data_IF_229588855576
#
_entry.id   IF_229588855576
#
_cell.length_a   1.000
_cell.length_b   1.000
_cell.length_c   1.000
_cell.angle_alpha   90.00
_cell.angle_beta   90.00
_cell.angle_gamma   90.00
#
_symmetry.space_group_name_H-M   'P 1'
#
loop_
_entity.id
_entity.type
_entity.pdbx_description
1 polymer ?
#
# COMPACT_ATOMS: atom_id res chain seq x y z
N UNK A 1 18.36 1.09 -38.75
CA UNK A 1 17.73 2.00 -38.48
C UNK A 1 16.85 2.26 -38.41
N UNK A 2 16.04 2.19 -39.83
CA UNK A 2 14.93 2.96 -40.04
C UNK A 2 13.10 2.21 -39.93
N UNK A 3 13.10 0.38 -39.15
CA UNK A 3 11.95 -0.03 -38.93
C UNK A 3 11.84 0.74 -37.25
N UNK A 4 13.12 0.80 -36.37
CA UNK A 4 12.69 1.09 -35.21
C UNK A 4 12.47 2.50 -35.10
N UNK A 5 12.18 3.33 -35.54
CA UNK A 5 12.36 4.88 -36.12
C UNK A 5 10.61 5.05 -36.57
N UNK A 6 9.93 4.04 -37.54
CA UNK A 6 8.58 4.05 -37.75
C UNK A 6 7.64 3.46 -36.10
N UNK A 7 8.00 2.75 -35.82
CA UNK A 7 7.29 2.28 -34.75
C UNK A 7 7.37 2.77 -33.31
N UNK A 8 8.24 3.61 -33.37
CA UNK A 8 8.25 4.76 -32.32
C UNK A 8 7.88 5.81 -32.89
N UNK A 9 7.45 6.20 -34.28
CA UNK A 9 6.67 7.33 -35.04
C UNK A 9 5.15 6.86 -34.97
N UNK A 10 5.07 5.87 -35.16
CA UNK A 10 3.70 5.11 -35.37
C UNK A 10 3.02 5.00 -33.15
N UNK A 11 3.67 4.93 -32.47
CA UNK A 11 3.44 4.54 -31.11
C UNK A 11 3.17 6.07 -30.54
N UNK A 12 3.79 7.22 -31.47
CA UNK A 12 3.91 8.75 -30.99
C UNK A 12 2.83 9.42 -31.83
N UNK A 13 2.15 8.60 -32.94
CA UNK A 13 1.37 9.10 -34.19
C UNK A 13 0.15 8.55 -33.23
N UNK A 14 0.24 7.28 -32.64
CA UNK A 14 -1.18 6.92 -32.00
C UNK A 14 -1.59 7.58 -30.87
N UNK A 15 -0.22 7.88 -29.89
CA UNK A 15 -0.85 9.51 -28.24
C UNK A 15 -1.12 10.48 -28.79
N UNK A 16 -0.73 10.82 -30.02
CA UNK A 16 -0.69 12.25 -30.78
C UNK A 16 -2.67 12.34 -31.19
N UNK A 17 -2.98 11.40 -31.69
CA UNK A 17 -4.84 11.45 -32.04
C UNK A 17 -5.64 11.23 -31.13
N UNK A 18 -5.12 11.48 -29.61
CA UNK A 18 -6.06 11.26 -28.64
C UNK A 18 -5.89 12.64 -27.79
N UNK A 19 -5.25 13.57 -28.12
CA UNK A 19 -5.26 14.59 -26.79
C UNK A 19 -6.52 15.22 -26.97
N UNK A 20 -7.82 15.22 -27.59
CA UNK A 20 -9.19 15.50 -27.08
C UNK A 20 -9.85 14.80 -26.20
N UNK A 21 -9.53 14.43 -25.53
CA UNK A 21 -10.57 13.46 -24.84
C UNK A 21 -10.24 13.72 -23.11
N UNK A 22 -11.51 13.88 -22.74
CA UNK A 22 -11.43 14.04 -20.75
C UNK A 22 -10.53 13.04 -20.67
N UNK A 23 -9.56 13.31 -19.29
CA UNK A 23 -8.91 12.15 -18.58
C UNK A 23 -9.97 11.25 -18.06
N UNK A 24 -11.09 11.32 -17.70
CA UNK A 24 -12.07 9.98 -17.22
C UNK A 24 -12.88 8.94 -18.10
N UNK A 25 -12.42 9.44 -19.61
CA UNK A 25 -13.22 9.09 -20.91
C UNK A 25 -12.51 7.77 -20.84
N UNK A 26 -13.40 6.85 -21.29
CA UNK A 26 -13.27 5.38 -21.53
C UNK A 26 -11.65 5.22 -22.45
N UNK A 27 -10.59 4.31 -22.35
CA UNK A 27 -9.76 4.09 -23.22
C UNK A 27 -9.73 2.55 -23.42
N UNK A 28 -9.25 2.03 -24.65
CA UNK A 28 -9.39 1.02 -25.07
C UNK A 28 -7.96 0.13 -24.61
N UNK A 29 -6.82 0.70 -24.31
CA UNK A 29 -5.53 0.98 -24.23
C UNK A 29 -5.44 0.07 -22.68
N UNK A 30 -5.89 1.59 -21.71
CA UNK A 30 -6.05 1.20 -20.43
C UNK A 30 -6.91 -0.07 -20.10
N UNK A 31 -7.86 -0.11 -20.87
CA UNK A 31 -9.30 -1.11 -20.15
C UNK A 31 -8.19 -2.16 -20.68
N UNK A 32 -7.28 -2.73 -21.45
CA UNK A 32 -6.63 -3.98 -21.72
C UNK A 32 -5.60 -4.29 -21.02
N UNK A 33 -5.06 -2.86 -20.41
CA UNK A 33 -3.86 -3.13 -19.52
C UNK A 33 -4.61 -3.73 -18.03
N UNK A 34 -5.61 -2.99 -17.40
CA UNK A 34 -5.76 -2.51 -16.32
C UNK A 34 -6.00 -4.42 -15.31
N UNK A 35 -6.81 -5.57 -16.31
CA UNK A 35 -6.71 -6.96 -15.64
C UNK A 35 -5.55 -7.13 -15.37
N UNK A 36 -4.49 -6.80 -16.16
CA UNK A 36 -3.07 -7.70 -16.02
C UNK A 36 -2.05 -6.43 -14.93
N UNK A 37 -2.81 -5.31 -14.89
CA UNK A 37 -1.71 -4.54 -13.58
C UNK A 37 -2.64 -4.48 -12.19
N UNK A 38 -3.97 -5.14 -12.81
CA UNK A 38 -4.79 -5.47 -11.11
C UNK A 38 -4.61 -7.36 -10.50
N UNK A 39 -4.07 -7.95 -11.73
CA UNK A 39 -3.58 -9.31 -11.14
C UNK A 39 -2.01 -9.22 -10.59
N UNK A 40 -1.16 -8.48 -11.03
CA UNK A 40 0.03 -8.32 -11.41
C UNK A 40 0.21 -7.62 -9.64
N UNK A 41 -0.60 -6.65 -9.05
CA UNK A 41 -0.75 -5.88 -7.76
C UNK A 41 -1.24 -6.54 -6.99
N UNK A 42 -1.77 -7.55 -7.29
CA UNK A 42 -2.58 -8.66 -6.02
C UNK A 42 -1.65 -9.49 -5.76
N UNK A 43 -0.65 -10.15 -6.64
CA UNK A 43 0.02 -11.02 -6.49
C UNK A 43 1.61 -10.37 -6.01
N UNK A 44 1.68 -9.50 -5.86
CA UNK A 44 2.64 -8.55 -5.24
C UNK A 44 2.37 -8.67 -3.69
N UNK A 45 1.20 -9.32 -3.45
CA UNK A 45 1.02 -9.39 -2.35
C UNK A 45 0.80 -11.18 -1.87
N UNK A 46 0.93 -11.20 -0.56
CA UNK A 46 0.67 -13.29 -0.27
C UNK A 46 -0.79 -13.22 0.40
N UNK A 47 -1.43 -11.95 0.93
CA UNK A 47 -2.44 -11.64 1.26
C UNK A 47 -3.28 -10.39 0.76
N UNK A 48 -4.07 -10.61 0.09
CA UNK A 48 -4.97 -9.12 -0.25
C UNK A 48 -6.68 -9.35 0.20
N UNK A 49 -6.38 -7.99 1.01
CA UNK A 49 -8.44 -8.42 1.30
C UNK A 49 -9.18 -6.28 1.50
N UNK A 50 -10.42 -6.45 1.10
CA UNK A 50 -10.98 -5.28 1.06
C UNK A 50 -11.99 -5.47 1.50
N UNK A 51 -12.49 -4.50 2.88
CA UNK A 51 -13.32 -4.47 3.56
C UNK A 51 -14.02 -3.15 3.10
N UNK A 52 -15.19 -3.34 3.85
CA UNK A 52 -16.22 -1.84 4.03
C UNK A 52 -16.89 -1.40 2.41
N UNK A 53 -16.86 -2.18 0.98
CA UNK A 53 -17.09 -2.01 -0.12
C UNK A 53 -18.82 -1.54 -0.25
N UNK A 54 -19.36 -2.48 0.73
CA UNK A 54 -20.78 -2.01 0.87
C UNK A 54 -21.26 -1.14 1.56
N UNK A 55 -20.36 -0.13 1.78
CA UNK A 55 -20.71 0.95 2.71
C UNK A 55 -20.47 2.16 1.43
N UNK A 56 -20.17 2.08 0.77
CA UNK A 56 -19.61 3.06 -0.63
C UNK A 56 -21.20 3.22 -0.88
N UNK A 57 -21.53 4.56 -1.38
CA UNK A 57 -23.22 5.31 -1.80
C UNK A 57 -22.98 4.76 -3.68
N UNK A 58 -24.04 4.34 -3.75
CA UNK A 58 -24.09 3.58 -5.11
C UNK A 58 -24.63 4.50 -6.68
N UNK A 59 -24.85 6.04 -6.14
CA UNK A 59 -24.53 7.09 -6.68
C UNK A 59 -23.97 8.20 -5.85
N UNK A 60 -24.20 9.53 -6.54
CA UNK A 60 -23.61 10.80 -6.17
C UNK A 60 -21.83 10.87 -6.50
N UNK A 61 -21.64 11.93 -6.26
CA UNK A 61 -19.55 12.47 -6.75
C UNK A 61 -18.96 11.81 -5.51
N UNK A 62 -17.91 10.52 -5.58
CA UNK A 62 -17.23 10.10 -5.22
C UNK A 62 -15.83 11.06 -4.61
N UNK A 63 -15.42 11.12 -4.04
CA UNK A 63 -13.95 11.39 -3.43
C UNK A 63 -13.54 10.67 -2.27
N UNK A 64 -12.54 9.82 -2.42
CA UNK A 64 -11.57 8.65 -1.64
C UNK A 64 -10.25 9.65 -1.30
N UNK A 65 -10.89 9.59 -0.01
CA UNK A 65 -9.60 10.52 1.10
C UNK A 65 -8.78 9.06 1.99
N UNK A 66 -7.50 9.47 1.24
CA UNK A 66 -6.45 7.81 1.48
C UNK A 66 -5.76 8.09 2.51
N UNK A 67 -4.84 7.81 3.69
CA UNK A 67 -3.34 7.89 4.33
C UNK A 67 -1.93 7.42 2.81
N UNK A 68 -1.52 7.43 3.11
CA UNK A 68 -0.68 7.81 2.24
C UNK A 68 0.73 6.87 2.59
N UNK A 69 0.84 5.48 2.53
CA UNK A 69 2.25 5.07 3.22
C UNK A 69 3.32 4.11 2.47
N UNK A 70 2.75 3.93 1.28
CA UNK A 70 3.60 3.29 0.58
C UNK A 70 3.81 3.72 -0.99
N UNK A 71 3.90 4.88 -1.20
CA UNK A 71 3.85 5.42 -2.36
C UNK A 71 3.09 5.41 -3.63
N UNK A 72 4.08 4.62 -4.83
CA UNK A 72 3.31 4.66 -5.80
C UNK A 72 2.49 2.88 -5.39
N UNK A 73 3.23 2.41 -4.69
CA UNK A 73 2.06 1.12 -3.98
C UNK A 73 0.82 1.11 -3.86
N UNK A 74 0.60 2.60 -2.99
CA UNK A 74 -0.96 2.66 -2.68
C UNK A 74 -1.67 3.20 -3.62
N UNK A 75 -1.61 3.73 -4.87
CA UNK A 75 -2.46 3.94 -5.86
C UNK A 75 -2.48 2.59 -6.67
N UNK A 76 -1.54 2.03 -6.86
CA UNK A 76 -2.31 0.35 -7.36
C UNK A 76 -2.64 -0.57 -6.24
N UNK A 77 -2.78 -0.71 -5.39
CA UNK A 77 -3.57 -1.37 -4.06
C UNK A 77 -5.27 -1.11 -4.73
N UNK A 78 -5.12 0.43 -4.37
CA UNK A 78 -6.56 1.25 -4.85
C UNK A 78 -6.89 0.69 -6.00
N UNK A 79 -5.84 0.59 -7.08
CA UNK A 79 -6.70 0.68 -8.22
C UNK A 79 -6.93 -0.72 -8.51
N UNK A 80 -6.71 -1.98 -7.77
CA UNK A 80 -6.80 -3.27 -7.28
C UNK A 80 -7.96 -3.72 -6.62
N UNK A 81 -8.67 -3.10 -6.17
CA UNK A 81 -9.66 -3.01 -5.06
C UNK A 81 -10.81 -3.82 -5.63
N UNK A 82 -11.20 -3.23 -7.46
CA UNK A 82 -12.12 -4.06 -8.24
C UNK A 82 -11.53 -3.51 -9.59
N UNK A 83 -12.61 -3.28 -10.56
CA UNK A 83 -12.82 -3.12 -12.25
C UNK A 83 -12.85 -1.59 -12.20
N UNK A 84 -13.96 -0.49 -11.60
CA UNK A 84 -14.36 0.24 -11.88
C UNK A 84 -12.81 1.50 -12.44
N UNK A 85 -13.49 2.28 -13.27
CA UNK A 85 -12.50 3.48 -13.68
C UNK A 85 -12.36 4.35 -11.92
N UNK A 86 -11.21 4.33 -12.01
CA UNK A 86 -10.49 5.32 -11.26
C UNK A 86 -9.72 6.49 -11.65
N UNK A 87 -9.23 7.82 -11.23
CA UNK A 87 -8.92 8.69 -11.63
C UNK A 87 -8.05 8.73 -9.75
N UNK A 88 -6.34 9.25 -10.14
CA UNK A 88 -5.91 9.78 -9.13
C UNK A 88 -5.52 10.75 -9.46
N UNK A 89 -4.77 11.53 -8.39
CA UNK A 89 -4.46 12.87 -8.09
C UNK A 89 -3.07 12.99 -7.23
N UNK A 90 -1.93 13.51 -8.12
CA UNK A 90 -0.60 13.24 -7.35
C UNK A 90 -0.15 14.55 -7.71
N UNK A 91 1.28 15.10 -6.94
CA UNK A 91 1.90 16.35 -7.21
C UNK A 91 2.29 16.45 -8.12
N UNK A 92 2.22 18.04 -8.65
CA UNK A 92 2.34 18.29 -10.05
C UNK A 92 4.32 18.15 -10.28
N UNK A 93 4.42 18.46 -9.31
CA UNK A 93 6.34 18.69 -9.27
C UNK A 93 6.82 17.30 -9.69
N UNK A 94 5.84 16.03 -10.05
CA UNK A 94 6.18 14.67 -10.31
C UNK A 94 5.88 15.00 -12.30
N UNK A 95 5.00 15.76 -12.93
CA UNK A 95 4.77 16.16 -13.98
C UNK A 95 5.61 17.12 -14.79
N UNK A 96 6.83 17.52 -14.26
CA UNK A 96 7.93 18.06 -15.32
C UNK A 96 8.56 17.46 -16.48
N UNK A 97 8.74 16.53 -16.40
CA UNK A 97 8.90 15.65 -17.37
C UNK A 97 7.59 15.38 -18.37
N UNK A 98 8.00 15.72 -19.67
CA UNK A 98 6.67 15.99 -20.29
C UNK A 98 6.48 14.32 -20.97
N UNK A 99 7.50 12.90 -21.10
CA UNK A 99 7.20 12.01 -20.82
C UNK A 99 6.49 11.24 -20.09
N UNK A 100 6.99 12.01 -18.88
CA UNK A 100 6.48 11.09 -17.49
C UNK A 100 5.06 11.71 -17.19
N UNK A 101 4.42 12.84 -17.66
CA UNK A 101 3.31 13.52 -18.15
C UNK A 101 2.39 12.59 -18.24
N UNK A 102 3.04 12.56 -19.77
CA UNK A 102 2.25 11.56 -21.05
C UNK A 102 1.38 10.37 -20.50
N UNK A 103 2.51 9.94 -19.47
CA UNK A 103 2.53 8.23 -18.88
C UNK A 103 1.67 8.45 -17.80
N UNK A 104 1.74 9.21 -17.19
CA UNK A 104 0.43 9.90 -15.95
C UNK A 104 -0.59 10.05 -15.71
N UNK A 105 -0.67 11.01 -17.24
CA UNK A 105 -2.27 11.37 -18.19
C UNK A 105 -2.63 9.12 -18.14
N UNK A 106 -1.95 9.02 -18.78
CA UNK A 106 -2.23 7.87 -19.66
C UNK A 106 -3.10 6.64 -18.29
N UNK A 107 -2.13 7.01 -17.11
CA UNK A 107 -2.62 6.33 -15.93
C UNK A 107 -3.74 7.08 -14.93
N UNK A 108 -4.30 8.31 -15.77
CA UNK A 108 -5.55 8.43 -15.42
C UNK A 108 -4.92 9.37 -14.26
N UNK A 109 -4.09 10.27 -14.02
CA UNK A 109 -3.54 11.07 -12.37
C UNK A 109 -3.47 12.27 -13.00
N UNK A 110 -4.29 12.96 -12.22
CA UNK A 110 -4.16 14.06 -12.44
C UNK A 110 -3.09 15.01 -11.79
N UNK A 111 -2.04 16.37 -12.05
CA UNK A 111 -1.45 16.99 -11.43
C UNK A 111 -2.24 17.79 -10.05
N UNK A 112 -1.66 18.10 -9.12
CA UNK A 112 -2.09 19.67 -8.16
C UNK A 112 -0.85 20.02 -7.38
N UNK A 113 -0.89 21.26 -7.88
CA UNK A 113 0.18 21.94 -7.58
C UNK A 113 0.32 22.95 -5.96
N UNK A 114 1.69 23.15 -5.45
CA UNK A 114 1.24 23.24 -3.99
C UNK A 114 1.05 24.79 -4.47
N UNK A 115 0.85 26.02 -4.08
CA UNK A 115 0.50 27.05 -3.65
C UNK A 115 1.93 28.05 -3.64
N UNK A 116 2.84 27.30 -2.87
CA UNK A 116 4.52 27.51 -2.58
C UNK A 116 5.35 27.60 -3.99
N UNK A 117 4.49 27.51 -4.82
CA UNK A 117 5.06 27.55 -6.45
C UNK A 117 5.01 28.66 -7.16
N UNK A 118 4.42 29.74 -6.65
CA UNK A 118 4.66 31.32 -7.16
C UNK A 118 2.61 31.37 -8.23
N UNK A 119 2.31 32.20 -8.47
CA UNK A 119 0.91 32.94 -9.41
C UNK A 119 0.96 32.06 -11.08
N UNK A 120 1.86 31.54 -11.38
CA UNK A 120 1.60 30.25 -12.60
C UNK A 120 0.92 28.72 -11.20
N UNK A 121 1.84 28.88 -10.87
CA UNK A 121 1.45 27.33 -9.74
C UNK A 121 -0.60 27.09 -9.82
N UNK A 122 -1.01 28.71 -8.83
CA UNK A 122 -2.21 28.84 -8.48
C UNK A 122 -2.87 28.90 -9.95
N UNK A 123 -2.71 29.48 -11.17
CA UNK A 123 -3.85 28.83 -11.90
C UNK A 123 -3.74 27.37 -12.57
N UNK A 124 -2.76 27.07 -12.59
CA UNK A 124 -2.52 25.72 -12.89
C UNK A 124 -3.37 24.48 -12.27
N UNK A 125 -3.30 25.10 -10.78
CA UNK A 125 -4.66 24.40 -9.87
C UNK A 125 -5.70 24.59 -9.76
N UNK A 126 -6.22 25.75 -10.53
CA UNK A 126 -7.68 26.11 -10.87
C UNK A 126 -8.46 25.20 -12.10
N UNK A 127 -7.20 25.16 -13.11
CA UNK A 127 -7.61 24.11 -14.11
C UNK A 127 -7.12 22.59 -13.53
N UNK A 128 -6.54 22.26 -12.73
CA UNK A 128 -6.48 21.03 -12.09
C UNK A 128 -7.65 20.93 -11.33
N UNK A 129 -8.57 21.65 -10.45
CA UNK A 129 -9.25 21.24 -9.40
C UNK A 129 -10.48 21.13 -10.51
N UNK A 130 -10.82 22.04 -11.58
CA UNK A 130 -11.85 21.91 -12.11
C UNK A 130 -12.05 21.12 -12.98
N UNK A 131 -10.88 20.23 -13.57
CA UNK A 131 -10.77 19.04 -13.37
C UNK A 131 -10.98 17.96 -13.33
N UNK A 132 -11.23 18.24 -11.70
CA UNK A 132 -11.09 17.20 -10.71
C UNK A 132 -12.46 16.79 -10.23
N UNK A 133 -13.32 18.50 -10.66
CA UNK A 133 -14.69 18.13 -10.37
C UNK A 133 -15.55 17.82 -11.57
N UNK A 134 -14.96 17.90 -12.81
CA UNK A 134 -15.23 17.60 -13.89
C UNK A 134 -15.17 15.68 -13.68
N UNK A 135 -14.57 15.21 -13.21
CA UNK A 135 -14.25 14.11 -12.66
C UNK A 135 -15.34 13.55 -12.35
N UNK A 136 -15.69 13.68 -11.27
CA UNK A 136 -16.45 13.53 -10.13
C UNK A 136 -18.06 13.53 -10.39
N UNK A 137 -18.16 14.50 -11.25
CA UNK A 137 -19.45 15.40 -11.97
C UNK A 137 -19.69 13.91 -12.85
N UNK A 138 -19.16 13.48 -14.34
CA UNK A 138 -19.30 12.29 -14.76
C UNK A 138 -18.95 10.98 -13.74
N UNK A 139 -19.03 10.89 -12.11
CA UNK A 139 -19.49 9.76 -12.24
C UNK A 139 -18.37 8.66 -11.67
N UNK A 140 -16.99 9.52 -12.11
CA UNK A 140 -15.74 8.67 -11.82
C UNK A 140 -15.22 8.96 -10.45
N UNK A 141 -14.94 7.55 -9.87
CA UNK A 141 -14.14 8.36 -8.56
C UNK A 141 -12.91 8.67 -8.76
N UNK A 142 -12.29 9.41 -7.30
CA UNK A 142 -11.54 10.50 -8.01
C UNK A 142 -11.28 10.15 -6.50
N UNK A 143 -9.59 9.58 -6.68
CA UNK A 143 -8.83 9.26 -5.48
C UNK A 143 -7.47 10.02 -4.90
N UNK A 144 -7.36 10.85 -3.80
CA UNK A 144 -6.31 11.92 -3.49
C UNK A 144 -5.62 11.20 -1.84
N UNK A 145 -4.42 11.57 -1.85
CA UNK A 145 -4.26 11.33 -0.72
C UNK A 145 -4.27 12.47 0.32
N UNK A 146 -4.70 13.13 1.24
CA UNK A 146 -4.57 14.46 1.62
C UNK A 146 -3.55 14.82 2.31
N UNK A 147 -2.70 13.96 2.98
CA UNK A 147 -1.10 14.02 3.30
C UNK A 147 -0.18 14.84 2.42
N UNK A 148 -0.30 14.59 0.87
CA UNK A 148 0.71 15.23 0.06
C UNK A 148 1.99 14.97 0.13
N UNK A 149 2.60 13.77 0.88
CA UNK A 149 3.70 13.22 1.32
C UNK A 149 3.26 11.99 1.79
N UNK A 150 4.02 10.76 1.83
CA UNK A 150 4.35 9.01 1.90
C UNK A 150 4.99 9.29 3.19
N UNK A 151 4.24 8.49 4.34
CA UNK A 151 5.81 8.24 5.50
C UNK A 151 4.85 6.63 5.76
N UNK A 152 5.97 5.95 6.06
CA UNK A 152 6.00 4.25 6.49
C UNK A 152 5.85 4.16 7.86
N UNK A 153 4.21 4.75 8.20
CA UNK A 153 4.11 4.63 9.58
C UNK A 153 2.60 4.21 10.04
N UNK A 154 2.54 3.67 10.72
CA UNK A 154 1.01 3.47 11.29
C UNK A 154 0.66 4.65 11.85
N UNK A 155 0.80 5.84 11.47
CA UNK A 155 0.01 6.96 11.77
C UNK A 155 -0.19 7.78 10.60
N UNK A 156 -1.02 9.09 10.77
CA UNK A 156 -1.43 9.90 10.43
C UNK A 156 -0.91 11.15 10.09
N UNK A 157 -0.81 11.73 8.81
CA UNK A 157 0.20 13.23 8.22
C UNK A 157 -0.67 14.13 8.58
N UNK A 158 -0.38 16.01 8.85
CA UNK A 158 -1.45 16.39 8.63
C UNK A 158 -1.69 16.42 7.13
N UNK A 159 -3.29 16.98 6.95
CA UNK A 159 -4.10 16.89 5.81
C UNK A 159 -3.66 18.32 5.04
N UNK A 160 -3.50 18.56 3.57
CA UNK A 160 -3.43 19.67 2.52
C UNK A 160 -5.24 19.65 2.43
N UNK A 161 -5.32 20.84 2.42
CA UNK A 161 -6.47 21.30 2.02
C UNK A 161 -7.35 21.34 0.33
N UNK A 162 -6.18 20.50 -0.94
CA UNK A 162 -6.71 20.41 -1.44
C UNK A 162 -7.96 19.38 -2.08
N UNK A 163 -8.25 18.19 -1.15
CA UNK A 163 -9.11 17.10 -1.08
C UNK A 163 -10.80 18.19 -1.06
N UNK A 164 -10.61 19.22 0.57
CA UNK A 164 -11.76 19.68 0.54
C UNK A 164 -11.89 20.82 -0.15
N UNK A 165 -11.37 21.49 -1.02
CA UNK A 165 -11.62 22.49 -1.64
C UNK A 165 -12.43 21.96 -3.17
N UNK A 166 -11.89 20.78 -3.30
CA UNK A 166 -12.50 20.08 -4.36
C UNK A 166 -14.09 19.59 -4.05
N UNK A 167 -14.44 19.22 -2.80
CA UNK A 167 -15.44 18.47 -2.48
C UNK A 167 -16.39 19.88 -1.80
N UNK A 168 -15.91 21.14 -1.86
CA UNK A 168 -16.86 22.10 -1.52
C UNK A 168 -17.31 22.81 -2.76
N UNK A 169 -16.21 22.34 -3.88
CA UNK A 169 -16.59 23.00 -5.29
C UNK A 169 -17.64 22.57 -6.06
N UNK A 170 -17.46 21.37 -5.97
CA UNK A 170 -18.40 20.16 -6.27
C UNK A 170 -19.47 20.53 -5.78
N UNK A 171 -19.68 20.41 -4.44
CA UNK A 171 -20.92 20.65 -3.66
C UNK A 171 -21.67 21.78 -4.36
N UNK A 172 -21.07 23.11 -4.34
CA UNK A 172 -21.75 24.52 -4.80
C UNK A 172 -22.16 24.66 -6.05
N UNK A 173 -21.62 23.20 -6.65
CA UNK A 173 -21.93 23.47 -8.12
C UNK A 173 -22.98 22.81 -8.28
N UNK A 174 -23.17 21.32 -7.93
CA UNK A 174 -24.40 20.73 -8.27
C UNK A 174 -24.74 19.86 -6.82
N UNK A 175 -23.97 19.72 -5.65
CA UNK A 175 -24.42 18.98 -4.50
C UNK A 175 -26.07 18.69 -4.18
N UNK A 176 -26.59 19.24 -4.50
CA UNK A 176 -28.45 19.77 -4.49
C UNK A 176 -28.68 18.54 -5.11
N UNK A 177 -28.31 18.09 -6.78
CA UNK A 177 -28.98 17.43 -7.42
C UNK A 177 -27.69 16.18 -7.76
N UNK A 178 -26.80 15.85 -7.49
CA UNK A 178 -25.78 14.56 -6.99
C UNK A 178 -25.14 15.14 -5.79
N UNK A 179 -25.23 14.15 -4.44
CA UNK A 179 -24.94 14.47 -3.67
C UNK A 179 -23.41 14.27 -3.87
N UNK A 180 -22.36 15.00 -2.72
CA UNK A 180 -21.05 14.81 -3.10
C UNK A 180 -20.45 14.11 -1.32
N UNK A 181 -20.00 13.04 -2.19
CA UNK A 181 -19.55 12.20 -0.93
C UNK A 181 -17.88 12.08 -0.63
N UNK A 182 -17.12 12.19 0.67
CA UNK A 182 -15.50 11.68 0.74
C UNK A 182 -15.87 10.43 1.80
N UNK A 183 -15.68 9.47 0.97
CA UNK A 183 -15.20 8.00 1.12
C UNK A 183 -13.70 8.15 2.20
N UNK A 184 -13.75 7.89 3.92
CA UNK A 184 -12.77 7.53 4.03
C UNK A 184 -12.13 6.20 4.10
N UNK A 185 -10.77 6.21 3.44
CA UNK A 185 -10.03 4.94 3.26
C UNK A 185 -9.01 4.70 3.93
N UNK A 186 -9.00 4.11 4.23
CA UNK A 186 -7.23 3.42 4.59
C UNK A 186 -6.42 2.09 3.81
N UNK A 187 -5.45 2.30 3.80
CA UNK A 187 -4.59 1.17 3.50
C UNK A 187 -3.65 0.62 4.65
N UNK A 188 -3.40 -0.69 4.91
CA UNK A 188 -2.66 -0.99 5.97
C UNK A 188 -2.26 -2.36 4.87
N UNK A 189 -0.38 -2.03 5.56
CA UNK A 189 0.28 -3.32 5.30
C UNK A 189 1.31 -4.08 6.27
N UNK A 190 1.38 -5.10 5.94
CA UNK A 190 2.38 -6.02 7.32
C UNK A 190 3.75 -5.68 6.97
N UNK A 191 4.45 -5.07 5.73
CA UNK A 191 5.65 -4.76 5.94
C UNK A 191 5.44 -3.64 4.44
N UNK A 192 5.96 -2.42 4.80
CA UNK A 192 6.00 -1.55 3.86
C UNK A 192 6.89 -1.96 2.96
N UNK A 193 8.00 -2.45 2.83
CA UNK A 193 9.86 -2.52 2.02
C UNK A 193 9.16 -4.17 1.29
N UNK A 194 8.56 -5.08 1.83
CA UNK A 194 8.48 -6.16 1.56
C UNK A 194 7.48 -6.54 0.47
N UNK A 195 8.15 -6.96 -0.86
CA UNK A 195 7.05 -7.87 -1.95
C UNK A 195 6.99 -9.23 -1.17
N UNK A 196 5.74 -9.62 -1.42
CA UNK A 196 4.61 -10.54 -0.54
C UNK A 196 4.76 -10.77 0.61
N UNK A 197 4.76 -9.16 1.01
CA UNK A 197 4.05 -8.86 2.60
C UNK A 197 2.20 -9.21 2.45
N UNK A 198 1.53 -8.32 3.23
CA UNK A 198 0.40 -8.35 2.71
C UNK A 198 -0.66 -6.80 2.88
N UNK A 199 -1.12 -6.45 2.14
CA UNK A 199 -2.45 -5.60 1.74
C UNK A 199 -3.41 -5.51 2.61
N UNK A 200 -4.35 -4.79 2.87
CA UNK A 200 -5.69 -4.34 3.27
C UNK A 200 -6.47 -3.14 2.59
N UNK A 201 -7.27 -3.13 2.13
CA UNK A 201 -8.21 -1.91 2.17
C UNK A 201 -9.59 -1.37 2.74
N UNK A 202 -9.77 -1.12 3.57
CA UNK A 202 -10.71 -0.23 4.50
C UNK A 202 -11.30 0.77 3.49
N UNK A 203 -13.07 0.64 3.45
CA UNK A 203 -13.42 1.71 3.44
C UNK A 203 -14.39 1.90 4.49
N UNK A 204 -14.54 3.47 5.50
CA UNK A 204 -15.10 3.71 6.04
C UNK A 204 -16.83 4.03 5.60
N UNK A 205 -17.72 4.55 6.55
CA UNK A 205 -18.96 5.51 6.34
C UNK A 205 -18.29 7.05 5.90
N UNK A 206 -19.80 6.86 4.77
CA UNK A 206 -19.57 7.76 3.70
C UNK A 206 -19.85 9.56 4.37
N UNK A 207 -18.82 10.74 4.35
CA UNK A 207 -19.15 11.57 4.69
C UNK A 207 -20.22 12.28 4.16
N UNK A 208 -21.34 12.24 4.11
CA UNK A 208 -22.20 13.12 3.11
C UNK A 208 -21.54 15.26 3.19
N UNK A 209 -20.78 15.47 2.63
CA UNK A 209 -20.72 16.90 2.31
C UNK A 209 -21.76 17.92 2.17
N UNK A 210 -22.64 17.56 0.94
CA UNK A 210 -23.92 18.33 1.50
C UNK A 210 -24.61 18.59 2.71
N UNK A 211 -25.23 17.41 3.39
CA UNK A 211 -25.53 17.87 4.37
C UNK A 211 -24.70 17.97 5.67
N UNK A 212 -23.27 18.02 5.59
CA UNK A 212 -22.26 18.58 6.65
C UNK A 212 -22.43 20.04 6.70
N UNK A 213 -22.51 20.70 5.24
CA UNK A 213 -22.30 21.91 5.45
C UNK A 213 -23.59 22.87 5.17
N UNK A 214 -24.51 21.60 5.40
CA UNK A 214 -26.26 22.10 6.29
C UNK A 214 -26.45 21.83 7.26
N UNK A 215 -25.81 21.09 7.59
CA UNK A 215 -25.51 20.78 9.31
C UNK A 215 -24.45 21.86 10.31
N UNK A 216 -23.69 22.68 10.14
CA UNK A 216 -22.50 22.93 10.38
C UNK A 216 -23.50 24.57 10.54
N UNK A 217 -22.68 25.06 12.07
CA UNK A 217 -22.80 26.53 12.37
C UNK A 217 -22.19 27.71 11.74
N UNK A 218 -21.20 27.20 11.61
CA UNK A 218 -20.02 28.06 11.02
C UNK A 218 -20.19 28.46 9.92
N UNK A 219 -19.95 30.42 9.59
CA UNK A 219 -20.57 30.80 8.78
C UNK A 219 -19.05 31.20 7.30
N UNK A 220 -18.14 30.59 8.44
CA UNK A 220 -16.69 31.03 7.61
C UNK A 220 -16.41 29.38 7.05
N UNK A 221 -16.26 29.41 5.50
CA UNK A 221 -15.99 28.54 4.68
C UNK A 221 -14.70 27.85 5.22
N UNK A 222 -13.25 28.56 5.65
CA UNK A 222 -12.36 28.21 6.04
C UNK A 222 -12.53 27.17 7.31
N UNK A 223 -13.15 27.75 7.81
CA UNK A 223 -13.90 26.57 9.54
C UNK A 223 -14.14 25.85 9.22
N UNK A 224 -15.22 25.69 8.30
CA UNK A 224 -16.02 24.89 7.78
C UNK A 224 -14.96 23.20 7.23
N UNK A 225 -14.07 23.77 6.05
CA UNK A 225 -12.83 23.26 5.50
C UNK A 225 -11.98 22.57 6.64
N UNK A 226 -11.57 22.99 7.54
CA UNK A 226 -10.89 22.48 9.07
C UNK A 226 -11.89 21.54 9.62
N UNK A 227 -13.22 21.75 10.06
CA UNK A 227 -14.13 21.09 10.47
C UNK A 227 -14.16 19.37 9.92
N UNK A 228 -14.65 19.77 8.80
CA UNK A 228 -14.28 18.13 7.28
C UNK A 228 -12.87 17.93 7.58
N UNK A 229 -11.97 18.43 7.71
CA UNK A 229 -10.69 17.69 7.61
C UNK A 229 -10.35 17.16 8.97
N UNK A 230 -10.91 17.88 9.93
CA UNK A 230 -10.42 17.00 11.02
C UNK A 230 -11.70 15.76 11.86
N UNK A 231 -12.95 15.67 10.62
CA UNK A 231 -13.76 14.49 10.80
C UNK A 231 -13.18 13.52 9.58
N UNK A 232 -12.42 13.92 8.69
CA UNK A 232 -11.90 12.97 7.61
C UNK A 232 -11.01 12.26 8.32
N UNK A 233 -9.89 12.90 9.06
CA UNK A 233 -8.72 12.80 9.85
C UNK A 233 -9.32 11.53 11.37
N UNK A 234 -10.31 11.73 11.78
CA UNK A 234 -11.02 11.05 12.81
C UNK A 234 -11.28 9.31 11.85
N UNK A 235 -11.76 9.76 10.92
CA UNK A 235 -12.60 8.57 10.47
C UNK A 235 -11.51 7.70 9.81
N UNK A 236 -10.73 8.23 9.20
CA UNK A 236 -9.30 7.35 8.58
C UNK A 236 -8.57 6.70 9.34
N UNK A 237 -8.61 7.13 10.50
CA UNK A 237 -7.71 6.62 12.29
C UNK A 237 -8.50 5.23 12.64
N UNK A 238 -9.64 5.22 12.59
CA UNK A 238 -10.70 4.33 12.79
C UNK A 238 -10.73 2.88 11.82
N UNK A 239 -9.70 3.46 10.90
CA UNK A 239 -9.79 2.16 9.54
C UNK A 239 -8.78 1.48 9.41
N UNK A 240 -7.63 1.50 10.33
CA UNK A 240 -6.40 1.10 10.13
C UNK A 240 -5.65 0.91 11.65
N UNK A 241 -4.62 0.34 12.03
CA UNK A 241 -4.05 -0.09 13.77
C UNK A 241 -3.41 1.40 13.64
N UNK A 242 -3.67 2.51 13.68
CA UNK A 242 -3.58 4.03 14.22
C UNK A 242 -3.13 3.91 15.48
N UNK A 243 -1.58 4.34 15.20
CA UNK A 243 -0.88 5.23 16.77
C UNK A 243 -0.26 6.46 16.34
N UNK A 244 -0.47 7.50 17.65
CA UNK A 244 0.19 8.58 17.52
C UNK A 244 1.26 9.13 16.94
N UNK A 245 1.59 9.97 16.58
CA UNK A 245 3.00 9.82 16.44
C UNK A 245 3.82 10.68 17.10
N UNK A 246 4.18 10.23 18.40
CA UNK A 246 4.71 10.85 19.35
C UNK A 246 5.93 9.96 19.59
N UNK A 247 6.48 10.46 20.47
CA UNK A 247 7.88 9.90 21.10
C UNK A 247 7.70 8.54 21.40
N UNK A 248 6.43 7.79 21.93
CA UNK A 248 6.49 6.34 22.41
C UNK A 248 5.81 6.14 21.14
N UNK A 249 5.97 6.44 20.00
CA UNK A 249 5.21 5.39 19.11
C UNK A 249 5.61 4.01 18.36
N UNK A 250 7.21 3.99 18.48
CA UNK A 250 8.06 2.77 18.56
C UNK A 250 8.12 1.81 19.72
N UNK A 251 7.50 1.88 21.13
CA UNK A 251 7.20 1.28 21.54
C UNK A 251 5.90 0.48 21.53
N UNK A 252 5.02 1.48 21.11
CA UNK A 252 3.84 1.02 21.21
C UNK A 252 3.86 0.13 19.92
N UNK A 253 4.68 0.60 18.93
CA UNK A 253 4.40 -0.61 17.88
C UNK A 253 5.00 -1.87 18.03
N UNK A 254 6.59 -1.74 19.06
CA UNK A 254 6.86 -3.46 19.45
C UNK A 254 5.68 -4.44 20.21
N UNK A 255 5.16 -3.41 21.09
CA UNK A 255 4.34 -3.92 21.41
C UNK A 255 3.17 -4.66 21.31
N UNK A 256 2.84 -3.71 20.41
CA UNK A 256 1.65 -4.16 19.12
C UNK A 256 1.93 -5.84 18.64
N UNK A 257 3.02 -5.35 17.72
CA UNK A 257 3.55 -6.51 16.95
C UNK A 257 4.22 -8.18 18.03
N UNK A 258 4.37 -7.30 19.25
CA UNK A 258 5.32 -8.72 19.87
C UNK A 258 3.58 -9.46 20.54
N UNK A 259 2.57 -8.75 20.71
CA UNK A 259 1.39 -9.69 21.28
C UNK A 259 0.59 -9.88 19.89
N UNK A 260 0.40 -9.46 18.88
CA UNK A 260 -0.69 -9.82 17.66
C UNK A 260 -0.45 -10.23 16.59
N UNK A 261 1.49 -10.51 16.27
CA UNK A 261 1.79 -11.37 14.74
C UNK A 261 1.46 -12.43 14.68
N UNK A 262 1.42 -12.85 15.57
CA UNK A 262 0.83 -14.56 15.85
C UNK A 262 -0.88 -15.09 15.79
N UNK A 263 -1.81 -14.58 16.36
CA UNK A 263 -2.96 -14.56 16.02
C UNK A 263 -3.81 -15.07 15.10
N UNK A 264 -4.14 -16.06 14.66
CA UNK A 264 -4.86 -16.61 13.50
C UNK A 264 -5.84 -15.44 13.22
N UNK A 265 -6.20 -15.49 12.35
CA UNK A 265 -7.37 -14.88 11.33
C UNK A 265 -7.16 -13.95 10.07
N UNK A 266 -8.05 -13.39 9.87
CA UNK A 266 -8.00 -12.33 8.26
C UNK A 266 -7.31 -10.77 8.70
N UNK A 267 -6.63 -10.06 7.82
CA UNK A 267 -5.83 -8.82 8.32
C UNK A 267 -6.58 -7.92 9.08
N UNK A 268 -8.57 -7.86 8.31
CA UNK A 268 -9.34 -7.19 9.27
C UNK A 268 -9.16 -7.13 10.69
N UNK A 269 -9.31 -8.81 11.13
CA UNK A 269 -9.82 -9.28 12.78
C UNK A 269 -7.94 -9.06 13.70
N UNK A 270 -6.61 -8.94 12.72
CA UNK A 270 -5.41 -8.42 13.13
C UNK A 270 -5.46 -7.05 13.67
N UNK A 271 -6.00 -6.02 12.02
CA UNK A 271 -6.48 -4.98 12.90
C UNK A 271 -6.81 -4.42 14.07
N UNK A 272 -8.19 -4.92 13.87
CA UNK A 272 -9.01 -4.75 15.13
C UNK A 272 -8.33 -5.17 16.80
N UNK A 273 -7.49 -6.32 16.42
CA UNK A 273 -7.25 -6.63 17.87
C UNK A 273 -5.44 -5.55 18.00
N UNK A 274 -4.97 -5.30 16.84
CA UNK A 274 -3.77 -4.53 17.04
C UNK A 274 -4.41 -2.65 17.92
N UNK A 275 -5.42 -2.43 17.07
CA UNK A 275 -6.07 -1.54 17.78
C UNK A 275 -6.17 -1.41 19.28
N UNK A 276 -7.00 -2.42 19.47
CA UNK A 276 -7.32 -2.58 21.12
C UNK A 276 -6.17 -3.13 21.59
N UNK A 277 -5.09 -3.52 21.09
CA UNK A 277 -3.89 -3.31 22.07
C UNK A 277 -3.23 -1.77 21.95
N UNK A 278 -3.55 -1.00 21.10
CA UNK A 278 -2.72 0.20 20.71
C UNK A 278 -3.89 1.43 22.01
N UNK A 279 -5.28 0.86 22.12
CA UNK A 279 -5.80 1.65 23.48
C UNK A 279 -6.11 1.28 24.58
N UNK A 280 -5.39 0.25 24.77
CA UNK A 280 -4.87 -0.11 26.18
C UNK A 280 -3.59 0.26 26.49
N UNK A 281 -2.86 0.36 25.21
CA UNK A 281 -1.70 0.92 25.94
C UNK A 281 -1.53 2.74 26.50
N UNK A 282 -2.41 2.85 25.43
CA UNK A 282 -2.80 4.56 25.83
C UNK A 282 -3.27 4.48 26.67
N UNK A 283 -4.43 3.76 27.14
CA UNK A 283 -5.23 4.29 28.33
C UNK A 283 -3.97 3.84 29.69
N UNK A 284 -2.89 2.90 29.45
CA UNK A 284 -2.27 2.39 30.51
C UNK A 284 -1.08 3.62 30.96
N UNK A 285 -1.09 4.19 29.36
CA UNK A 285 0.40 5.37 29.81
C UNK A 285 -0.50 6.65 30.46
N UNK A 286 -1.62 6.76 30.07
CA UNK A 286 -2.61 8.07 31.02
C UNK A 286 -2.77 7.47 32.31
N UNK A 287 -3.27 6.68 33.08
CA UNK A 287 -2.82 6.13 34.20
C UNK A 287 -2.07 5.88 35.30
N UNK A 288 -0.91 5.20 34.55
CA UNK A 288 0.31 5.23 35.08
C UNK A 288 1.21 5.57 34.29
N UNK A 289 1.49 6.75 34.22
CA UNK A 289 2.61 8.05 33.11
C UNK A 289 3.79 7.24 33.50
N UNK A 290 4.89 6.53 34.66
CA UNK A 290 6.07 6.92 35.26
C UNK A 290 6.34 5.35 35.37
N UNK A 291 5.12 4.59 35.39
CA UNK A 291 5.15 2.77 34.73
C UNK A 291 5.50 2.40 33.37
N UNK A 292 4.51 3.32 32.74
CA UNK A 292 4.66 3.21 30.92
C UNK A 292 6.09 3.49 30.88
N UNK A 293 6.58 4.53 30.99
CA UNK A 293 7.45 5.56 30.63
C UNK A 293 9.16 4.45 30.62
N UNK A 294 9.05 3.55 32.22
CA UNK A 294 9.97 2.78 32.23
C UNK A 294 9.09 1.23 31.14
N UNK A 295 8.21 1.27 31.35
CA UNK A 295 7.92 0.07 30.96
C UNK A 295 8.85 0.13 28.89
N UNK A 296 8.04 1.11 28.51
CA UNK A 296 8.67 1.89 26.74
C UNK A 296 10.29 1.84 26.57
N UNK A 297 10.89 1.97 27.88
CA UNK A 297 12.31 2.26 27.38
C UNK A 297 12.87 0.85 27.58
N UNK A 298 12.48 -0.36 29.01
CA UNK A 298 12.69 -2.11 28.39
C UNK A 298 12.12 -2.72 27.35
N UNK A 299 10.93 -2.32 26.79
CA UNK A 299 10.57 -2.73 25.38
C UNK A 299 11.04 -2.28 24.40
N UNK A 300 11.75 -1.10 24.21
CA UNK A 300 12.81 -0.46 23.31
C UNK A 300 13.89 -1.55 23.66
N UNK A 301 14.62 -1.65 24.26
CA UNK A 301 15.74 -2.00 25.28
C UNK A 301 15.70 -3.58 24.75
N UNK A 302 15.07 -4.36 24.63
CA UNK A 302 14.75 -5.71 23.78
C UNK A 302 14.25 -5.56 23.04
N UNK A 303 13.93 -4.14 22.24
CA UNK A 303 14.08 -4.47 20.64
C UNK A 303 15.17 -4.22 19.75
N UNK A 304 16.22 -3.59 20.55
CA UNK A 304 17.85 -3.42 20.21
C UNK A 304 17.89 -4.94 20.33
N UNK A 305 17.81 -5.89 21.69
CA UNK A 305 18.72 -6.40 22.29
C UNK A 305 18.49 -7.69 20.80
N UNK A 306 17.04 -7.96 20.85
CA UNK A 306 16.36 -8.90 19.83
C UNK A 306 16.67 -8.68 18.23
N UNK A 307 17.08 -7.42 17.38
CA UNK A 307 17.87 -6.82 16.35
C UNK A 307 18.80 -7.44 16.41
N UNK A 308 20.08 -6.97 17.40
CA UNK A 308 21.12 -7.11 17.85
C UNK A 308 21.24 -9.32 17.33
N UNK A 309 20.66 -9.90 17.56
CA UNK A 309 20.93 -10.98 17.27
C UNK A 309 20.28 -11.76 16.42
N UNK A 310 19.26 -10.89 15.79
CA UNK A 310 19.13 -10.98 13.64
C UNK A 310 17.59 -12.01 14.49
N UNK A 311 16.75 -11.66 15.64
CA UNK A 311 15.32 -12.40 15.69
C UNK A 311 14.15 -11.50 15.20
N UNK A 312 13.44 -11.66 14.39
CA UNK A 312 12.35 -11.53 14.03
C UNK A 312 11.35 -11.19 15.36
N UNK A 313 10.41 -10.31 15.21
CA UNK A 313 9.22 -10.64 16.75
C UNK A 313 8.33 -11.40 16.69
N UNK A 314 8.13 -12.13 15.04
CA UNK A 314 7.24 -13.29 14.37
C UNK A 314 7.87 -14.41 15.15
N UNK A 315 8.99 -14.26 15.33
CA UNK A 315 9.60 -15.88 16.39
C UNK A 315 9.41 -15.73 18.05
N UNK A 316 9.49 -14.22 18.13
CA UNK A 316 8.72 -13.95 19.95
C UNK A 316 7.63 -14.56 20.58
N UNK A 317 6.84 -13.64 19.18
CA UNK A 317 5.47 -14.23 19.83
C UNK A 317 5.09 -15.72 19.76
N UNK A 318 6.21 -16.88 19.57
CA UNK A 318 5.64 -18.27 19.18
C UNK A 318 5.58 -19.10 20.58
N UNK A 319 4.33 -19.88 20.66
CA UNK A 319 4.37 -20.36 21.76
C UNK A 319 5.22 -21.94 22.05
N UNK A 320 5.71 -22.31 20.54
CA UNK A 320 6.49 -23.42 20.08
C UNK A 320 7.46 -23.44 19.26
N UNK A 321 8.79 -22.84 19.53
CA UNK A 321 9.33 -22.56 18.56
C UNK A 321 10.45 -23.15 18.16
N UNK A 322 11.05 -24.80 19.10
CA UNK A 322 11.37 -25.51 18.30
C UNK A 322 10.37 -26.50 17.30
N UNK A 323 9.49 -27.24 17.81
CA UNK A 323 8.65 -27.56 16.96
C UNK A 323 8.01 -26.78 15.68
N UNK A 324 7.70 -25.59 15.69
CA UNK A 324 7.91 -25.08 14.40
C UNK A 324 9.16 -25.18 13.98
N UNK A 325 10.14 -24.94 14.46
CA UNK A 325 11.28 -24.71 13.41
C UNK A 325 11.75 -25.97 12.84
N UNK A 326 11.28 -27.42 13.15
CA UNK A 326 11.37 -28.95 12.58
C UNK A 326 10.74 -29.29 11.72
N UNK A 327 9.08 -28.09 11.70
CA UNK A 327 8.07 -28.57 10.26
C UNK A 327 8.37 -27.37 9.49
N UNK A 328 9.15 -26.77 9.68
CA UNK A 328 9.84 -25.36 8.39
C UNK A 328 10.88 -26.21 7.88
N UNK A 329 11.55 -26.46 8.63
CA UNK A 329 12.97 -27.11 8.37
C UNK A 329 12.37 -28.32 7.16
N UNK A 330 11.52 -28.99 7.19
CA UNK A 330 10.98 -30.62 6.79
C UNK A 330 10.63 -29.57 5.43
N UNK A 331 9.45 -28.75 5.30
CA UNK A 331 9.25 -27.74 4.43
C UNK A 331 9.48 -27.28 3.28
N UNK A 332 11.36 -26.44 4.43
CA UNK A 332 11.96 -26.26 3.56
C UNK A 332 13.43 -27.35 2.25
N UNK A 333 13.51 -28.67 3.27
CA UNK A 333 13.85 -29.93 2.69
C UNK A 333 13.32 -30.60 1.82
N UNK A 334 12.09 -30.02 1.82
CA UNK A 334 10.95 -30.67 0.41
C UNK A 334 10.75 -29.99 -0.31
N UNK A 335 10.64 -28.36 -0.49
CA UNK A 335 10.79 -27.57 -1.17
C UNK A 335 12.47 -27.18 -2.09
N UNK A 336 13.14 -27.48 -1.37
CA UNK A 336 14.43 -27.37 -2.19
C UNK A 336 14.35 -27.30 -3.58
N UNK A 337 14.02 -28.72 -4.03
CA UNK A 337 14.29 -28.79 -5.48
C UNK A 337 13.69 -27.78 -6.65
N UNK A 338 12.52 -27.26 -6.23
CA UNK A 338 11.55 -26.18 -6.97
C UNK A 338 12.28 -24.96 -6.63
N UNK A 339 12.68 -24.83 -5.46
CA UNK A 339 13.40 -23.27 -5.08
C UNK A 339 14.81 -23.03 -6.20
N UNK A 340 15.12 -24.09 -6.10
CA UNK A 340 16.58 -23.77 -7.07
C UNK A 340 16.18 -24.09 -8.54
N UNK A 341 15.08 -24.37 -9.06
CA UNK A 341 14.49 -24.57 -10.12
C UNK A 341 14.23 -22.87 -10.49
N UNK A 342 13.39 -22.51 -9.59
CA UNK A 342 12.76 -21.34 -9.78
C UNK A 342 13.94 -20.10 -9.58
N UNK A 343 14.91 -20.03 -8.60
CA UNK A 343 16.23 -18.97 -8.16
C UNK A 343 16.93 -19.48 -9.85
N UNK A 344 17.02 -20.63 -10.58
CA UNK A 344 18.12 -20.53 -11.84
C UNK A 344 16.59 -19.68 -12.75
N UNK A 345 15.77 -19.56 -12.92
CA UNK A 345 14.88 -18.87 -13.68
C UNK A 345 15.12 -17.27 -13.57
N UNK A 346 14.42 -17.09 -12.09
CA UNK A 346 14.68 -15.86 -11.59
C UNK A 346 15.33 -15.01 -10.95
N UNK A 347 16.87 -15.27 -11.48
CA UNK A 347 17.67 -14.86 -10.97
C UNK A 347 17.79 -13.01 -11.84
N UNK A 348 17.73 -13.00 -13.26
CA UNK A 348 17.49 -11.67 -13.29
C UNK A 348 16.86 -10.48 -12.81
N UNK A 349 15.41 -11.45 -12.70
CA UNK A 349 15.14 -10.53 -11.78
C UNK A 349 15.28 -10.23 -10.25
N UNK A 350 16.32 -10.87 -9.55
CA UNK A 350 16.31 -10.91 -8.33
C UNK A 350 17.31 -9.73 -8.28
N UNK A 351 18.89 -10.09 -9.33
CA UNK A 351 19.76 -9.21 -9.71
C UNK A 351 19.28 -7.38 -10.01
N UNK A 352 18.54 -7.24 -10.93
CA UNK A 352 18.09 -6.18 -11.55
C UNK A 352 17.14 -5.26 -10.12
N UNK A 353 16.42 -6.28 -9.41
CA UNK A 353 15.89 -5.50 -8.32
C UNK A 353 16.91 -5.04 -7.33
N UNK A 354 17.89 -5.76 -6.58
CA UNK A 354 18.84 -5.82 -5.73
C UNK A 354 19.84 -4.75 -6.13
N UNK A 355 20.29 -4.49 -7.81
CA UNK A 355 21.02 -3.43 -7.77
C UNK A 355 20.41 -2.14 -7.84
N UNK A 356 19.04 -1.68 -8.02
CA UNK A 356 18.12 -0.72 -8.50
C UNK A 356 17.72 -0.30 -6.72
N UNK A 357 17.26 -1.64 -5.84
CA UNK A 357 17.33 -1.25 -5.01
C UNK A 357 18.83 -0.37 -3.70
N UNK A 358 19.86 -1.06 -4.12
CA UNK A 358 20.85 -0.27 -3.62
C UNK A 358 21.49 0.50 -3.85
N UNK A 359 20.22 1.36 -4.86
CA UNK A 359 20.73 3.08 -5.38
C UNK A 359 19.64 3.99 -5.05
N UNK A 360 18.69 3.35 -4.42
CA UNK A 360 17.39 4.24 -3.56
C UNK A 360 17.81 5.19 -2.59
N UNK A 361 17.64 5.96 -3.02
CA UNK A 361 17.66 7.35 -2.16
C UNK A 361 16.50 7.35 -0.40
N UNK A 362 15.26 6.23 -0.99
CA UNK A 362 14.52 6.46 0.09
C UNK A 362 14.01 4.98 0.43
N UNK A 363 14.15 4.21 1.21
CA UNK A 363 13.90 2.99 1.53
C UNK A 363 12.14 2.55 0.99
N UNK A 364 11.18 4.00 1.30
CA UNK A 364 9.99 3.36 1.31
C UNK A 364 9.36 3.40 -0.87
N UNK A 365 10.16 3.36 -2.22
CA UNK A 365 9.88 2.75 -3.03
C UNK A 365 10.46 1.52 -3.78
N UNK A 366 10.92 0.65 -2.02
CA UNK A 366 12.24 -0.78 -2.02
C UNK A 366 10.53 -1.51 -3.04
N UNK A 367 9.39 -1.60 -2.20
CA UNK A 367 8.84 -2.32 -3.16
C UNK A 367 7.73 -2.08 -4.26
N UNK A 368 7.70 -0.72 -4.83
CA UNK A 368 7.51 0.20 -6.32
C UNK A 368 8.44 -0.58 -7.28
N UNK A 369 9.86 -0.51 -6.69
CA UNK A 369 10.83 -1.20 -7.61
C UNK A 369 10.84 -2.49 -7.68
N UNK A 370 10.54 -3.48 -6.76
CA UNK A 370 10.25 -4.74 -6.58
C UNK A 370 8.98 -5.47 -7.67
N UNK A 371 8.02 -4.33 -7.63
CA UNK A 371 6.64 -4.64 -8.16
C UNK A 371 7.63 -4.38 -9.82
N UNK A 372 7.86 -3.14 -10.38
CA UNK A 372 7.81 -2.54 -11.54
C UNK A 372 8.96 -3.56 -11.98
N UNK A 373 10.45 -3.72 -11.55
CA UNK A 373 10.84 -5.19 -12.29
C UNK A 373 10.13 -6.61 -12.77
N UNK A 374 9.70 -6.58 -11.84
CA UNK A 374 8.41 -7.56 -12.00
C UNK A 374 7.57 -7.67 -12.85
N UNK A 375 6.88 -6.74 -13.35
CA UNK A 375 5.79 -6.50 -14.20
C UNK A 375 6.11 -6.48 -15.30
N UNK A 376 7.62 -5.71 -16.11
CA UNK A 376 8.09 -5.98 -17.02
C UNK A 376 9.14 -6.91 -17.24
N UNK A 377 9.53 -7.78 -16.70
CA UNK A 377 10.70 -9.08 -16.51
C UNK A 377 10.02 -10.04 -16.57
N UNK A 378 8.64 -10.06 -15.83
CA UNK A 378 8.18 -11.93 -15.82
C UNK A 378 7.49 -11.73 -16.94
N UNK A 379 7.12 -11.53 -17.79
CA UNK A 379 6.31 -11.78 -19.03
C UNK A 379 7.49 -12.37 -20.21
N UNK A 380 8.39 -12.03 -20.09
CA UNK A 380 9.29 -12.08 -21.15
C UNK A 380 10.04 -13.51 -20.75
N UNK A 381 10.30 -13.35 -19.21
CA UNK A 381 10.86 -15.00 -18.58
C UNK A 381 9.65 -15.94 -18.61
N UNK A 382 8.23 -15.82 -18.19
CA UNK A 382 7.28 -17.19 -18.56
C UNK A 382 7.58 -17.28 -20.29
N UNK A 383 7.43 -16.48 -20.99
CA UNK A 383 6.81 -16.53 -22.61
C UNK A 383 7.85 -17.57 -23.09
N UNK A 384 9.50 -17.05 -22.91
CA UNK A 384 10.94 -17.76 -23.46
C UNK A 384 10.48 -19.03 -23.16
N UNK A 385 10.49 -18.98 -21.52
CA UNK A 385 10.90 -20.37 -20.81
C UNK A 385 9.62 -20.93 -21.34
N UNK A 386 8.02 -20.57 -21.47
CA UNK A 386 6.87 -21.56 -21.82
C UNK A 386 7.48 -22.40 -23.65
N UNK A 387 8.28 -21.52 -24.43
CA UNK A 387 8.72 -21.91 -26.01
C UNK A 387 9.48 -22.77 -25.30
N UNK A 388 10.67 -22.36 -24.93
CA UNK A 388 11.99 -23.29 -24.76
C UNK A 388 11.48 -25.01 -24.02
N UNK A 389 10.14 -25.10 -23.20
CA UNK A 389 9.90 -26.10 -23.21
C UNK A 389 8.76 -26.91 -24.17
N UNK A 390 7.77 -26.50 -25.04
CA UNK A 390 7.34 -26.65 -25.71
C UNK A 390 8.07 -27.29 -27.04
N UNK A 391 9.28 -26.45 -27.47
CA UNK A 391 9.80 -26.72 -28.22
C UNK A 391 11.19 -28.10 -27.98
N UNK A 392 11.20 -28.62 -26.61
CA UNK A 392 12.28 -29.32 -26.38
C UNK A 392 11.92 -30.70 -25.49
N UNK A 393 10.45 -30.63 -25.65
CA UNK A 393 9.64 -31.53 -24.23
C UNK A 393 8.79 -31.92 -25.08
N UNK A 394 8.14 -33.07 -24.49
CA UNK A 394 6.52 -33.45 -25.28
C UNK A 394 5.94 -32.78 -24.01
N UNK A 395 4.80 -32.56 -25.31
CA UNK A 395 3.11 -31.39 -24.87
C UNK A 395 3.44 -31.49 -23.06
N UNK A 396 2.83 -32.39 -22.30
CA UNK A 396 2.59 -32.82 -21.06
C UNK A 396 3.26 -32.32 -20.41
N UNK A 397 4.82 -32.81 -20.38
CA UNK A 397 5.48 -32.29 -19.48
C UNK A 397 5.88 -30.94 -19.80
N UNK A 398 6.05 -30.75 -20.77
CA UNK A 398 6.20 -28.25 -21.61
C UNK A 398 4.77 -27.92 -20.52
N UNK A 399 3.43 -28.62 -20.35
CA UNK A 399 2.64 -27.76 -19.51
C UNK A 399 2.82 -27.61 -18.65
N UNK A 400 3.12 -29.19 -17.53
CA UNK A 400 3.60 -29.31 -16.38
C UNK A 400 4.77 -28.31 -16.32
N UNK A 401 5.69 -28.03 -16.90
CA UNK A 401 6.48 -26.88 -16.22
C UNK A 401 6.66 -25.57 -16.70
N UNK A 402 5.82 -25.25 -18.16
CA UNK A 402 4.88 -24.06 -18.26
C UNK A 402 4.08 -23.58 -16.28
N UNK A 403 3.35 -24.16 -15.75
CA UNK A 403 2.53 -24.22 -15.06
C UNK A 403 3.33 -24.10 -13.70
N UNK A 404 4.45 -24.82 -13.56
CA UNK A 404 5.52 -24.22 -12.72
C UNK A 404 6.30 -23.57 -12.76
N UNK A 405 6.58 -23.01 -14.01
CA UNK A 405 6.86 -21.71 -13.77
C UNK A 405 6.49 -20.10 -13.81
N UNK A 406 5.00 -20.64 -14.28
CA UNK A 406 4.32 -19.55 -13.36
C UNK A 406 4.30 -18.77 -12.10
N UNK A 407 4.51 -20.54 -11.30
CA UNK A 407 4.38 -20.05 -9.61
C UNK A 407 6.24 -19.61 -9.63
N UNK A 408 6.65 -19.76 -9.77
CA UNK A 408 8.63 -20.60 -9.90
C UNK A 408 8.71 -19.08 -8.83
N UNK A 409 8.44 -17.27 -9.40
CA UNK A 409 8.67 -16.98 -8.48
C UNK A 409 7.85 -16.57 -7.25
N UNK A 410 7.05 -16.35 -7.18
CA UNK A 410 5.96 -16.55 -5.82
C UNK A 410 7.37 -17.44 -4.93
N UNK A 411 7.26 -18.87 -5.57
CA UNK A 411 8.16 -19.57 -4.81
C UNK A 411 9.22 -19.16 -4.39
N UNK A 412 10.04 -18.94 -4.89
CA UNK A 412 11.23 -18.00 -4.70
C UNK A 412 11.18 -16.86 -3.80
N UNK A 413 10.74 -16.22 -3.55
CA UNK A 413 10.54 -15.25 -2.53
C UNK A 413 9.83 -15.88 -0.96
N UNK A 414 8.82 -16.42 -1.65
CA UNK A 414 7.99 -17.21 -0.03
C UNK A 414 9.24 -17.97 0.20
N UNK A 415 9.78 -18.74 -0.13
CA UNK A 415 11.00 -19.91 0.24
C UNK A 415 12.23 -19.12 0.87
N UNK A 416 12.47 -18.21 0.41
CA UNK A 416 13.41 -17.11 0.80
C UNK A 416 12.94 -16.60 2.14
N UNK A 417 12.06 -15.98 2.34
CA UNK A 417 11.14 -15.37 3.52
C UNK A 417 10.81 -16.89 4.59
N UNK A 418 10.54 -18.07 4.43
CA UNK A 418 10.39 -19.05 4.88
C UNK A 418 11.78 -19.61 5.58
N UNK A 419 12.27 -19.07 5.31
CA UNK A 419 13.95 -19.98 5.16
C UNK A 419 14.21 -18.79 6.86
N UNK A 420 14.19 -16.89 6.26
CA UNK A 420 14.70 -16.21 6.76
C UNK A 420 13.99 -16.57 8.46
N UNK A 421 12.79 -16.95 8.07
CA UNK A 421 11.98 -16.78 9.54
C UNK A 421 12.11 -18.21 10.06
N UNK A 422 12.77 -19.14 10.02
CA UNK A 422 13.30 -20.39 10.36
C UNK A 422 14.23 -20.08 11.02
N UNK A 423 15.64 -19.66 10.56
CA UNK A 423 16.73 -19.05 11.54
C UNK A 423 16.19 -18.19 12.60
N UNK A 424 15.52 -17.46 12.14
CA UNK A 424 14.98 -16.38 13.23
C UNK A 424 14.30 -17.52 14.43
N UNK A 425 13.54 -18.50 14.28
CA UNK A 425 13.13 -19.54 14.93
C UNK A 425 13.92 -20.56 15.85
N UNK A 426 15.50 -20.47 15.45
CA UNK A 426 16.22 -21.71 15.52
C UNK A 426 17.05 -20.20 16.51
N UNK A 427 17.51 -19.45 16.19
CA UNK A 427 17.85 -18.03 16.92
C UNK A 427 17.26 -18.13 18.01
N UNK A 428 15.99 -17.89 18.37
CA UNK A 428 14.93 -17.44 19.55
C UNK A 428 15.21 -18.59 20.11
N UNK A 429 15.19 -20.04 19.61
CA UNK A 429 15.08 -20.98 20.61
C UNK A 429 16.52 -21.53 21.52
N UNK A 430 17.93 -21.19 21.07
CA UNK A 430 18.55 -20.99 21.43
C UNK A 430 19.51 -19.68 22.03
N UNK A 431 18.11 -18.92 22.13
CA UNK A 431 18.82 -17.47 23.45
C UNK A 431 18.11 -17.64 24.49
N UNK A 432 18.33 -18.21 25.55
CA UNK A 432 17.93 -18.36 26.99
C UNK A 432 17.74 -16.94 27.39
N UNK A 433 18.73 -16.04 27.57
CA UNK A 433 18.80 -14.62 28.19
C UNK A 433 17.18 -13.89 27.81
N UNK A 434 17.84 -14.17 26.32
CA UNK A 434 16.74 -13.09 25.72
C UNK A 434 15.30 -13.10 25.36
N UNK A 435 15.03 -14.73 25.57
CA UNK A 435 13.64 -15.47 26.02
C UNK A 435 13.18 -15.32 27.90
N UNK A 436 13.83 -14.76 28.42
CA UNK A 436 13.87 -14.73 30.04
C UNK A 436 13.46 -13.24 29.87
N UNK A 437 14.49 -12.25 29.61
CA UNK A 437 14.05 -10.78 28.95
C UNK A 437 12.73 -10.54 28.53
N UNK A 438 12.24 -11.16 27.58
CA UNK A 438 10.77 -11.06 27.38
C UNK A 438 9.54 -11.34 28.03
N UNK A 439 10.19 -12.27 28.84
CA UNK A 439 8.83 -12.43 29.81
C UNK A 439 8.96 -11.69 30.83
N UNK A 440 9.96 -10.76 31.33
CA UNK A 440 10.00 -9.82 32.31
C UNK A 440 9.48 -8.78 31.91
N UNK A 441 8.57 -8.55 30.59
CA UNK A 441 8.14 -7.34 29.92
C UNK A 441 6.96 -7.77 30.26
N UNK A 442 5.95 -8.52 30.71
CA UNK A 442 4.80 -9.58 31.48
C UNK A 442 3.93 -8.24 30.42
N UNK A 443 3.84 -8.41 28.87
CA UNK A 443 2.93 -7.40 27.93
C UNK A 443 1.79 -8.26 28.36
N UNK A 444 1.44 -9.50 29.03
CA UNK A 444 0.11 -10.36 28.37
C UNK A 444 -0.64 -10.11 29.60
N UNK A 445 -0.08 -9.82 30.65
CA UNK A 445 -0.80 -9.20 32.01
C UNK A 445 -1.31 -7.42 31.92
N UNK A 446 -0.69 -7.29 31.39
CA UNK A 446 -0.66 -5.85 31.38
C UNK A 446 -1.64 -4.92 30.10
N UNK A 447 -1.83 -6.12 29.31
CA UNK A 447 -2.78 -5.16 28.32
C UNK A 447 -3.54 -6.60 28.00
#
# INVERSE_FOLDING_TARGET
MGRFAKLCTFAALFFSLRMAKKIQDPDFWYSFLLPYVNWHTRRAYSRFEVHGKKRIPKGGALIFGVNHSNTLMDALVLLSADNIRKVFIARGDIFKNPTVAKLLNFFRILPIFRIRNGVAAVRQNDDSLNKAVDVIHDHVDLYLFPEGTHRTKHSLMRMGKGLFHIAVDANKQFGDKNPVYIIPTAIEYGDYFRYRSTAMINFGEPINVTEFFKNTTEENEAANINLLKDKLHEEISKLFTYIPDNEDYDAIWEIVKMKNEKRAGGLYKKMLRNRATVDNVLKYREEQPEEAKKLFEHVMDFAKHRLKEKVSVMSVAKKHPVLNSMWMFAVLLLGLPYYLASAAVNWPVWLTTWIIRGRLKDPAFSNTVSFGVRFVLSPFIFITGAIVMFCNLPWYWALGGTALLFFSYSMFVDYNELFRRWISDVRWSLKKRLRDEFKSLNLNNLF
#
